data_IF_578816694057
#
_entry.id   IF_578816694057
#
_cell.length_a   1.000
_cell.length_b   1.000
_cell.length_c   1.000
_cell.angle_alpha   90.00
_cell.angle_beta   90.00
_cell.angle_gamma   90.00
#
_symmetry.space_group_name_H-M   'P 1'
#
loop_
_entity.id
_entity.type
_entity.pdbx_description
1 polymer ?
#
# COMPACT_ATOMS: atom_id res chain seq x y z
N UNK A 1 0.29 12.47 12.69
CA UNK A 1 0.83 10.88 12.37
C UNK A 1 -0.34 10.17 12.67
N UNK A 2 -1.20 10.60 13.01
CA UNK A 2 -2.56 9.06 12.54
C UNK A 2 -3.40 9.32 11.46
N UNK A 3 -3.80 10.42 10.29
CA UNK A 3 -4.32 10.04 8.96
C UNK A 3 -3.08 9.23 8.17
N UNK A 4 -2.36 8.85 8.22
CA UNK A 4 -2.08 7.78 7.52
C UNK A 4 -1.98 6.44 7.51
N UNK A 5 -1.73 5.99 8.67
CA UNK A 5 -2.15 5.03 9.18
C UNK A 5 -3.77 4.80 8.81
N UNK A 6 -4.34 5.38 9.35
CA UNK A 6 -6.18 5.31 8.84
C UNK A 6 -6.44 5.11 7.77
N UNK A 7 -5.45 5.64 6.39
CA UNK A 7 -5.55 5.21 4.76
C UNK A 7 -5.49 4.19 4.48
N UNK A 8 -3.89 3.40 5.43
CA UNK A 8 -3.90 2.15 4.75
C UNK A 8 -4.63 1.07 5.44
N UNK A 9 -5.07 1.65 6.75
CA UNK A 9 -6.35 0.53 7.47
C UNK A 9 -7.35 0.53 6.20
N UNK A 10 -7.98 1.59 5.55
CA UNK A 10 -9.22 1.65 4.81
C UNK A 10 -8.99 1.21 3.43
N UNK A 11 -7.79 1.44 2.92
CA UNK A 11 -7.15 0.52 1.79
C UNK A 11 -7.14 -0.77 1.51
N UNK A 12 -6.65 -1.56 2.90
CA UNK A 12 -6.53 -2.95 3.39
C UNK A 12 -8.07 -3.28 2.92
N UNK A 13 -9.04 -2.74 4.01
CA UNK A 13 -10.40 -3.30 4.09
C UNK A 13 -11.00 -3.23 2.94
N UNK A 14 -11.25 -2.43 2.32
CA UNK A 14 -11.34 -2.12 0.87
C UNK A 14 -11.77 -3.01 0.09
N UNK A 15 -9.26 -3.55 0.03
CA UNK A 15 -8.92 -4.81 -1.14
C UNK A 15 -9.51 -5.91 -0.70
N UNK A 16 -9.30 -6.20 0.81
CA UNK A 16 -9.93 -7.91 1.41
C UNK A 16 -11.96 -7.39 1.16
N UNK A 17 -12.32 -6.67 1.26
CA UNK A 17 -13.74 -6.69 0.29
C UNK A 17 -14.43 -6.45 -1.51
N UNK A 18 -13.16 -6.32 -2.05
CA UNK A 18 -12.97 -6.35 -3.34
C UNK A 18 -12.78 -7.80 -3.83
N UNK A 19 -11.93 -8.51 -2.83
CA UNK A 19 -11.57 -9.95 -2.89
C UNK A 19 -12.44 -11.31 -2.62
N UNK A 20 -13.42 -10.40 -1.54
CA UNK A 20 -14.18 -11.60 -1.69
C UNK A 20 -15.84 -10.73 -2.57
N UNK A 21 -15.49 -10.20 -3.36
CA UNK A 21 -16.83 -9.73 -4.25
C UNK A 21 -18.29 -8.81 -3.66
N UNK A 22 -17.93 -8.22 -2.24
CA UNK A 22 -18.59 -7.09 -1.85
C UNK A 22 -18.34 -5.77 -2.37
N UNK A 23 -18.57 -5.81 -3.90
CA UNK A 23 -18.24 -4.52 -4.72
C UNK A 23 -18.70 -3.15 -3.65
N UNK A 24 -19.87 -3.11 -3.52
CA UNK A 24 -20.71 -1.78 -2.74
C UNK A 24 -19.70 -1.53 -1.47
N UNK A 25 -19.54 -2.34 -0.25
CA UNK A 25 -18.74 -1.78 0.94
C UNK A 25 -17.33 -1.57 0.42
N UNK A 26 -16.74 -2.12 -0.63
CA UNK A 26 -15.55 -2.33 -1.10
C UNK A 26 -15.47 -0.52 -1.57
N UNK A 27 -16.51 -0.43 -2.41
CA UNK A 27 -16.40 1.46 -2.86
C UNK A 27 -16.31 2.12 -2.01
N UNK A 28 -17.15 2.55 -0.77
CA UNK A 28 -17.52 2.65 0.37
C UNK A 28 -16.36 2.78 1.19
N UNK A 29 -15.78 1.67 1.27
CA UNK A 29 -14.19 1.75 2.10
C UNK A 29 -12.82 2.53 1.17
N UNK A 30 -12.77 2.40 0.25
CA UNK A 30 -11.68 3.41 -0.85
C UNK A 30 -12.59 4.89 -0.83
N UNK A 31 -13.54 5.14 -1.17
CA UNK A 31 -14.07 6.47 -1.01
C UNK A 31 -13.64 7.44 0.14
N UNK A 32 -13.87 6.58 1.44
CA UNK A 32 -13.47 6.81 2.67
C UNK A 32 -12.09 7.00 2.79
N UNK A 33 -11.11 6.19 2.32
CA UNK A 33 -9.46 6.48 2.41
C UNK A 33 -9.30 7.68 1.26
N UNK A 34 -9.72 7.81 0.26
CA UNK A 34 -9.86 8.56 -0.98
C UNK A 34 -9.90 10.31 -0.48
N UNK A 35 -11.30 10.41 0.37
CA UNK A 35 -11.33 11.60 0.87
C UNK A 35 -10.63 12.14 1.96
N UNK A 36 -9.50 11.86 2.38
CA UNK A 36 -8.54 11.89 3.21
C UNK A 36 -6.88 11.83 2.98
N UNK A 37 -6.82 11.53 1.24
CA UNK A 37 -6.01 10.99 0.77
C UNK A 37 -5.42 12.70 -0.03
N UNK A 38 -3.99 12.48 -0.74
CA UNK A 38 -3.43 13.89 -1.68
C UNK A 38 -2.56 13.04 -2.18
N UNK A 39 -2.10 13.39 -3.66
CA UNK A 39 -1.32 13.08 -4.76
C UNK A 39 -1.75 11.93 -5.10
N UNK A 40 -0.41 10.76 -5.62
CA UNK A 40 -1.20 9.79 -6.11
C UNK A 40 -1.73 8.78 -5.38
N UNK A 41 -1.44 8.27 -3.94
CA UNK A 41 -2.39 8.00 -3.21
C UNK A 41 -3.63 8.25 -3.51
N UNK A 42 -4.39 9.40 -3.43
CA UNK A 42 -5.73 10.04 -4.26
C UNK A 42 -6.16 9.85 -5.32
N UNK A 43 -5.24 9.59 -6.28
CA UNK A 43 -5.24 9.15 -7.61
C UNK A 43 -5.42 7.56 -8.30
N UNK A 44 -4.75 7.37 -6.86
CA UNK A 44 -5.52 5.68 -6.84
C UNK A 44 -6.43 5.25 -6.26
N UNK A 45 -6.71 6.00 -5.03
CA UNK A 45 -7.57 5.03 -3.85
C UNK A 45 -8.68 5.35 -4.99
N UNK A 46 -9.06 6.84 -6.10
CA UNK A 46 -10.42 7.34 -6.98
C UNK A 46 -10.20 5.94 -7.83
N UNK A 47 -9.68 5.53 -8.37
CA UNK A 47 -9.07 4.34 -9.40
C UNK A 47 -10.14 3.04 -8.60
N UNK A 48 -9.07 2.70 -7.31
CA UNK A 48 -9.97 1.77 -6.58
C UNK A 48 -11.52 1.93 -6.16
N UNK A 49 -11.72 2.79 -6.00
CA UNK A 49 -13.62 3.17 -5.74
C UNK A 49 -14.10 2.94 -6.82
N UNK A 50 -13.52 3.22 -7.80
CA UNK A 50 -14.37 3.24 -9.46
C UNK A 50 -13.89 1.81 -9.92
N UNK A 51 -13.15 0.82 -9.52
CA UNK A 51 -13.09 -0.50 -10.01
C UNK A 51 -14.42 -1.25 -9.59
N UNK A 52 -14.54 -0.69 -8.38
CA UNK A 52 -15.53 -1.07 -7.10
C UNK A 52 -16.93 -1.16 -8.04
N UNK A 53 -17.16 0.28 -8.20
CA UNK A 53 -18.45 0.53 -8.95
C UNK A 53 -18.48 -0.02 -10.59
N UNK A 54 -17.24 -0.11 -11.18
CA UNK A 54 -17.32 -1.17 -12.34
C UNK A 54 -18.28 -2.51 -12.13
N UNK A 55 -17.32 -2.95 -11.20
CA UNK A 55 -17.89 -4.46 -11.24
C UNK A 55 -19.40 -4.30 -10.21
N UNK A 56 -19.95 -3.71 -9.69
CA UNK A 56 -21.21 -3.39 -9.05
C UNK A 56 -22.05 -3.36 -10.60
N UNK A 57 -21.57 -2.40 -10.91
CA UNK A 57 -22.28 -2.43 -12.26
C UNK A 57 -22.43 -3.13 -12.86
N UNK A 58 -21.29 -4.01 -13.55
CA UNK A 58 -21.16 -5.40 -14.40
C UNK A 58 -22.06 -6.42 -13.35
N UNK A 59 -21.98 -6.76 -12.09
CA UNK A 59 -22.91 -7.51 -11.76
C UNK A 59 -24.49 -7.12 -11.23
N UNK A 60 -24.75 -6.76 -12.09
CA UNK A 60 -25.98 -5.66 -11.84
C UNK A 60 -26.24 -6.00 -13.38
N UNK A 61 -25.36 -6.20 -14.54
CA UNK A 61 -25.80 -6.13 -15.90
C UNK A 61 -26.04 -5.11 -16.67
N UNK A 62 -25.37 -4.03 -15.73
CA UNK A 62 -25.34 -2.64 -16.80
C UNK A 62 -23.64 -2.64 -17.17
N UNK A 63 -23.86 -3.58 -18.18
CA UNK A 63 -22.48 -3.59 -19.10
C UNK A 63 -21.44 -2.78 -19.63
N UNK A 64 -22.48 -1.66 -20.21
CA UNK A 64 -21.96 -0.30 -20.61
C UNK A 64 -21.56 1.08 -20.03
N UNK A 65 -21.79 0.74 -18.42
CA UNK A 65 -21.77 1.26 -17.13
C UNK A 65 -20.81 1.41 -16.77
N UNK A 66 -20.63 -0.41 -17.10
CA UNK A 66 -19.27 -1.23 -16.15
C UNK A 66 -18.09 -0.42 -17.09
N UNK A 67 -18.04 -0.48 -18.57
CA UNK A 67 -17.25 -0.17 -19.41
C UNK A 67 -16.62 1.05 -19.50
N UNK A 68 -17.71 2.17 -19.42
CA UNK A 68 -17.43 3.46 -19.44
C UNK A 68 -16.75 3.90 -17.77
N UNK A 69 -16.79 2.96 -16.74
CA UNK A 69 -16.38 3.70 -15.68
C UNK A 69 -14.31 2.65 -15.49
N UNK A 70 -14.46 1.30 -16.42
CA UNK A 70 -13.42 0.82 -16.01
C UNK A 70 -12.44 1.88 -17.21
N UNK A 71 -12.76 2.87 -18.15
CA UNK A 71 -12.12 3.52 -19.03
C UNK A 71 -11.55 4.45 -18.87
N UNK A 72 -12.17 4.92 -16.89
CA UNK A 72 -11.77 6.10 -16.18
C UNK A 72 -10.80 5.43 -15.37
N UNK A 73 -11.07 4.07 -14.61
CA UNK A 73 -9.55 3.73 -13.66
C UNK A 73 -8.78 3.67 -14.70
N UNK A 74 -8.82 3.10 -15.78
CA UNK A 74 -7.06 3.02 -16.41
C UNK A 74 -7.24 4.57 -16.73
N UNK A 75 -7.83 5.56 -17.24
CA UNK A 75 -6.51 6.79 -16.74
C UNK A 75 -6.78 7.71 -15.81
N UNK A 76 -6.93 6.98 -14.43
CA UNK A 76 -6.57 7.28 -13.55
C UNK A 76 -5.62 6.69 -13.10
N UNK A 77 -5.29 5.67 -13.10
CA UNK A 77 -3.88 4.77 -12.87
C UNK A 77 -2.47 5.51 -14.30
N UNK A 78 -3.43 5.80 -15.49
CA UNK A 78 -2.47 6.26 -16.76
C UNK A 78 -0.97 7.40 -15.61
N UNK A 79 -0.07 7.32 -15.60
CA UNK A 79 0.98 8.14 -15.10
C UNK A 79 1.37 8.08 -13.38
N UNK A 80 0.94 7.21 -13.00
CA UNK A 80 1.14 7.15 -11.09
C UNK A 80 2.35 6.44 -11.78
N UNK A 81 3.28 6.18 -10.59
CA UNK A 81 4.25 5.53 -10.17
C UNK A 81 4.20 3.63 -10.22
N UNK A 82 4.37 3.01 -10.56
CA UNK A 82 4.48 1.68 -10.55
C UNK A 82 4.40 1.13 -9.35
N UNK A 83 4.59 1.64 -7.96
CA UNK A 83 4.12 1.35 -6.97
C UNK A 83 3.79 2.86 -6.26
N UNK A 84 2.25 2.68 -5.64
CA UNK A 84 1.58 3.94 -4.89
C UNK A 84 0.87 3.17 -3.32
N UNK A 85 1.84 3.81 -2.21
CA UNK A 85 1.43 3.13 -1.23
C UNK A 85 1.82 1.47 -1.06
N UNK A 86 0.83 0.50 -0.69
CA UNK A 86 1.47 -0.67 -1.40
C UNK A 86 0.84 -1.74 -2.18
N UNK A 87 0.32 -0.64 -3.20
CA UNK A 87 -0.31 -0.89 -4.36
C UNK A 87 0.88 -1.02 -5.27
N UNK A 88 1.38 -2.53 -6.25
CA UNK A 88 1.69 -2.77 -7.52
C UNK A 88 0.88 -2.21 -7.99
N UNK A 89 1.11 -0.65 -9.09
CA UNK A 89 0.26 -0.14 -10.18
C UNK A 89 0.07 -0.63 -11.35
N UNK A 90 1.18 -1.29 -11.80
CA UNK A 90 2.00 -1.98 -12.86
C UNK A 90 0.94 -3.37 -13.29
N UNK A 91 0.78 -3.99 -12.04
CA UNK A 91 -0.14 -5.53 -11.88
C UNK A 91 -1.48 -4.66 -12.09
N UNK A 92 -1.61 -3.94 -11.05
CA UNK A 92 -3.55 -3.43 -10.82
C UNK A 92 -3.81 -2.88 -12.49
N UNK A 93 -2.90 -1.84 -13.20
CA UNK A 93 -3.54 -1.92 -14.84
C UNK A 93 -3.59 -3.16 -15.77
N UNK A 94 -2.36 -4.11 -15.60
CA UNK A 94 -2.89 -5.65 -16.10
C UNK A 94 -4.06 -6.03 -15.75
N UNK A 95 -4.46 -5.91 -14.78
CA UNK A 95 -5.96 -6.55 -13.91
C UNK A 95 -6.93 -5.93 -14.58
N UNK A 96 -7.02 -4.37 -14.56
CA UNK A 96 -8.23 -3.54 -15.42
C UNK A 96 -8.34 -3.73 -16.91
N UNK A 97 -7.28 -3.80 -17.47
CA UNK A 97 -7.15 -4.41 -19.20
C UNK A 97 -7.97 -5.91 -18.96
N UNK A 98 -7.29 -6.66 -18.73
CA UNK A 98 -8.17 -8.02 -18.26
C UNK A 98 -9.92 -8.01 -18.43
N UNK A 99 -10.05 -7.13 -17.29
CA UNK A 99 -11.71 -6.52 -16.86
C UNK A 99 -12.37 -6.20 -18.05
N UNK A 100 -11.24 -5.32 -18.94
CA UNK A 100 -11.72 -4.58 -19.82
C UNK A 100 -12.32 -5.52 -20.76
N UNK A 101 -10.88 -6.27 -21.46
CA UNK A 101 -11.02 -7.81 -22.61
C UNK A 101 -12.39 -8.62 -22.15
N UNK A 102 -12.56 -8.96 -20.93
CA UNK A 102 -13.22 -9.96 -20.33
C UNK A 102 -15.18 -9.02 -20.51
N UNK A 103 -15.02 -8.24 -20.36
CA UNK A 103 -16.65 -7.34 -20.34
C UNK A 103 -16.55 -6.81 -21.73
N UNK A 104 -15.95 -6.72 -22.86
CA UNK A 104 -16.12 -6.54 -24.33
C UNK A 104 -16.54 -8.19 -24.90
N UNK A 105 -15.95 -9.16 -24.35
CA UNK A 105 -16.68 -10.79 -24.97
C UNK A 105 -17.81 -11.45 -23.95
N UNK A 106 -18.87 -9.71 -23.76
CA UNK A 106 -19.61 -10.30 -22.80
C UNK A 106 -19.56 -11.35 -21.47
N UNK A 107 -18.71 -11.59 -21.23
CA UNK A 107 -18.24 -13.00 -20.15
C UNK A 107 -18.78 -12.58 -18.68
N UNK A 108 -19.19 -13.04 -17.93
CA UNK A 108 -20.12 -13.47 -16.64
C UNK A 108 -19.21 -12.11 -16.03
N UNK A 109 -19.85 -11.71 -14.67
CA UNK A 109 -18.96 -10.40 -14.16
C UNK A 109 -17.93 -11.59 -12.87
N UNK A 110 -16.76 -11.19 -12.46
CA UNK A 110 -16.25 -11.54 -11.90
C UNK A 110 -16.58 -11.66 -10.71
N UNK A 111 -16.59 -12.80 -9.71
CA UNK A 111 -17.42 -13.01 -8.15
C UNK A 111 -16.27 -12.59 -7.59
N UNK A 112 -15.13 -12.27 -7.36
CA UNK A 112 -13.71 -11.64 -6.53
C UNK A 112 -12.65 -10.98 -8.02
N UNK A 113 -12.06 -9.40 -7.31
CA UNK A 113 -10.97 -9.21 -7.71
C UNK A 113 -10.10 -8.84 -6.59
N UNK A 114 -8.59 -9.28 -6.88
CA UNK A 114 -7.62 -9.14 -5.73
C UNK A 114 -6.96 -7.50 -6.43
N UNK A 115 -7.01 -6.81 -5.48
CA UNK A 115 -5.83 -5.73 -5.39
C UNK A 115 -4.59 -5.99 -5.20
N UNK A 116 -3.58 -5.89 -6.50
CA UNK A 116 -2.05 -6.42 -5.83
C UNK A 116 -1.82 -5.43 -5.08
N UNK A 117 -1.45 -6.22 -3.80
CA UNK A 117 -0.79 -5.51 -2.59
C UNK A 117 0.10 -6.27 -2.64
N UNK A 118 1.37 -5.10 -2.83
CA UNK A 118 2.62 -5.56 -1.95
C UNK A 118 2.53 -6.42 -0.52
N UNK A 119 2.93 -7.37 -0.44
CA UNK A 119 3.18 -7.69 1.19
C UNK A 119 4.56 -7.16 1.25
N UNK A 120 3.63 -6.14 2.39
CA UNK A 120 4.90 -5.32 2.94
C UNK A 120 5.27 -7.05 3.88
N UNK A 121 6.41 -7.35 3.78
CA UNK A 121 6.92 -7.86 4.96
C UNK A 121 6.82 -7.81 5.75
N UNK A 122 5.27 -8.63 6.49
CA UNK A 122 4.95 -9.06 7.80
C UNK A 122 6.15 -9.01 8.41
N UNK A 123 6.66 -7.90 9.19
CA UNK A 123 8.01 -8.06 10.25
C UNK A 123 7.98 -9.78 10.36
N UNK A 124 8.89 -10.06 9.68
CA UNK A 124 9.39 -11.83 9.84
C UNK A 124 9.68 -11.79 11.48
N UNK A 125 8.71 -12.87 12.14
CA UNK A 125 8.10 -12.91 13.40
C UNK A 125 9.29 -12.93 13.98
N UNK A 126 10.90 -13.12 13.41
CA UNK A 126 12.12 -13.05 13.93
C UNK A 126 12.35 -11.85 13.89
N UNK A 127 12.29 -10.74 13.71
CA UNK A 127 12.45 -9.35 13.66
C UNK A 127 12.84 -8.87 15.12
N UNK A 128 13.53 -8.40 15.88
CA UNK A 128 14.16 -7.93 16.91
C UNK A 128 13.89 -6.42 17.14
N UNK A 129 12.57 -5.87 17.63
CA UNK A 129 12.42 -4.77 17.86
C UNK A 129 13.53 -3.71 18.95
N UNK A 130 14.07 -2.91 18.36
CA UNK A 130 15.06 -2.46 19.16
C UNK A 130 14.94 -0.60 19.14
N UNK A 131 14.90 -0.30 20.54
CA UNK A 131 14.79 1.55 20.67
C UNK A 131 15.94 1.91 20.77
N UNK A 132 15.97 3.18 20.16
CA UNK A 132 17.22 4.29 20.21
C UNK A 132 16.04 5.71 20.17
N UNK A 133 17.08 6.90 20.33
CA UNK A 133 16.64 7.69 20.41
C UNK A 133 17.02 8.20 19.19
N UNK A 134 16.27 9.05 18.49
CA UNK A 134 16.35 10.10 17.37
C UNK A 134 17.87 11.27 17.52
N UNK A 135 18.69 11.05 16.58
CA UNK A 135 20.15 12.05 16.92
C UNK A 135 19.25 13.45 16.85
N UNK A 136 18.42 13.61 16.11
CA UNK A 136 17.26 15.04 15.62
C UNK A 136 17.09 15.94 16.63
N UNK A 137 15.59 14.77 17.22
CA UNK A 137 14.69 15.09 18.09
C UNK A 137 14.69 14.71 19.65
N UNK A 138 16.11 13.73 19.96
CA UNK A 138 15.30 13.01 20.91
C UNK A 138 14.22 12.16 21.44
N UNK A 139 13.33 11.94 20.88
CA UNK A 139 12.30 10.97 20.38
C UNK A 139 12.52 9.32 20.32
N UNK A 140 12.14 8.92 20.95
CA UNK A 140 12.98 7.21 21.20
C UNK A 140 11.78 6.27 19.70
N UNK A 141 12.49 6.12 19.22
CA UNK A 141 12.12 5.19 17.98
C UNK A 141 12.07 3.81 18.06
N UNK A 142 11.57 3.41 17.57
CA UNK A 142 11.55 1.67 17.10
C UNK A 142 12.33 1.47 15.86
N UNK A 143 13.57 0.38 15.99
CA UNK A 143 13.75 0.25 14.53
C UNK A 143 13.57 -1.32 14.68
N UNK A 144 13.29 -1.97 13.77
CA UNK A 144 13.36 -3.49 13.61
C UNK A 144 14.68 -3.82 12.30
N UNK A 145 15.16 -4.74 13.04
CA UNK A 145 16.40 -5.07 12.60
C UNK A 145 16.24 -6.96 12.60
N UNK A 146 16.72 -7.73 11.78
CA UNK A 146 16.68 -9.24 12.04
C UNK A 146 17.75 -9.41 13.07
N UNK A 147 17.67 -10.45 13.48
CA UNK A 147 18.56 -10.98 14.36
C UNK A 147 19.54 -11.91 13.99
N UNK A 148 19.74 -11.98 12.69
CA UNK A 148 20.69 -12.80 12.03
C UNK A 148 21.14 -11.75 10.98
N UNK A 149 22.05 -12.46 10.14
CA UNK A 149 22.78 -11.24 9.14
C UNK A 149 24.53 -10.95 9.15
N UNK A 150 25.13 -10.02 8.50
CA UNK A 150 26.03 -9.66 8.72
C UNK A 150 26.15 -9.46 9.94
N UNK A 151 27.48 -9.03 10.00
CA UNK A 151 27.89 -8.45 11.57
C UNK A 151 28.09 -7.40 12.06
N UNK A 152 27.92 -6.42 11.33
CA UNK A 152 27.94 -5.08 10.69
C UNK A 152 27.04 -4.59 9.42
N UNK A 153 25.39 -3.79 9.61
CA UNK A 153 25.54 -3.79 9.01
C UNK A 153 24.44 -2.04 8.87
N UNK A 154 24.56 -1.26 7.69
CA UNK A 154 24.31 -0.22 7.82
C UNK A 154 23.17 0.66 6.83
N UNK A 155 22.50 1.22 7.25
CA UNK A 155 21.15 2.00 6.02
C UNK A 155 20.90 3.40 6.60
N UNK A 156 19.98 3.55 5.23
CA UNK A 156 19.30 4.97 5.67
C UNK A 156 17.94 5.16 5.91
N UNK A 157 17.24 5.51 7.23
CA UNK A 157 15.56 5.60 7.31
C UNK A 157 15.49 7.13 7.99
N UNK A 158 14.19 7.48 7.73
CA UNK A 158 13.42 8.39 8.07
C UNK A 158 13.00 8.45 9.48
N UNK A 159 13.85 9.31 10.23
CA UNK A 159 12.98 9.64 12.01
C UNK A 159 11.12 9.78 11.67
N UNK A 160 10.35 8.98 11.95
CA UNK A 160 8.58 8.88 12.29
C UNK A 160 8.18 10.00 12.95
N UNK A 161 8.99 10.86 13.45
CA UNK A 161 8.16 11.79 14.15
C UNK A 161 8.88 13.03 14.10
N UNK A 162 10.34 13.28 13.47
CA UNK A 162 10.73 14.26 12.57
C UNK A 162 11.19 14.52 11.37
N UNK A 163 11.21 13.26 10.36
CA UNK A 163 11.17 13.24 8.81
C UNK A 163 12.70 13.52 8.58
N UNK A 164 13.49 13.58 9.45
CA UNK A 164 14.72 13.71 9.00
C UNK A 164 15.65 12.49 9.02
N UNK A 165 15.99 12.26 7.64
CA UNK A 165 17.38 11.13 7.31
C UNK A 165 18.15 10.96 8.27
N UNK A 166 18.17 9.29 8.79
CA UNK A 166 19.09 8.99 10.03
C UNK A 166 20.42 7.62 9.40
N UNK A 167 21.34 7.56 9.73
CA UNK A 167 22.12 6.07 9.57
C UNK A 167 21.65 5.49 10.63
N UNK A 168 21.12 4.07 10.66
CA UNK A 168 21.13 3.08 11.51
C UNK A 168 22.55 2.22 11.27
N UNK A 169 22.94 2.26 12.08
CA UNK A 169 24.04 1.17 12.54
C UNK A 169 23.69 -0.15 13.56
N UNK A 170 23.59 -1.63 12.45
CA UNK A 170 23.45 -2.28 13.38
C UNK A 170 24.30 -3.61 13.84
N UNK A 171 24.50 -3.84 14.51
CA UNK A 171 25.95 -4.86 14.95
C UNK A 171 25.46 -5.70 15.75
N UNK A 172 25.74 -7.08 14.83
CA UNK A 172 25.14 -8.30 15.78
C UNK A 172 26.81 -8.91 16.30
N UNK A 173 26.95 -8.47 17.28
CA UNK A 173 27.89 -9.44 18.09
C UNK A 173 27.28 -10.33 19.50
N UNK A 174 27.58 -10.82 20.22
CA UNK A 174 27.09 -11.46 21.70
C UNK A 174 25.50 -12.13 21.40
N UNK A 175 25.24 -11.60 22.85
CA UNK A 175 23.46 -11.99 22.89
C UNK A 175 22.48 -11.05 22.26
N UNK A 176 22.62 -10.68 20.44
CA UNK A 176 21.89 -10.31 19.82
C UNK A 176 22.23 -8.98 19.23
N UNK A 177 21.48 -8.73 18.48
CA UNK A 177 21.78 -7.50 17.59
C UNK A 177 20.98 -5.99 18.47
N UNK A 178 22.36 -5.26 18.71
CA UNK A 178 22.38 -3.67 19.23
C UNK A 178 22.05 -2.35 17.64
N UNK A 179 21.18 -1.67 17.83
CA UNK A 179 21.10 -0.35 17.15
C UNK A 179 21.83 1.17 17.65
N UNK A 180 22.02 1.33 16.67
CA UNK A 180 22.84 2.86 17.04
C UNK A 180 22.21 3.81 16.16
N UNK A 181 21.54 4.95 16.03
CA UNK A 181 21.50 6.16 15.38
C UNK A 181 22.23 7.11 15.06
N UNK A 182 22.68 7.16 14.14
CA UNK A 182 23.73 8.38 13.63
C UNK A 182 22.93 9.60 12.80
N UNK A 183 23.51 10.99 12.98
CA UNK A 183 23.40 11.89 11.90
C UNK A 183 23.86 11.25 10.93
N UNK A 184 23.29 11.91 9.91
CA UNK A 184 24.07 11.44 7.93
C UNK A 184 25.06 12.76 7.75
N UNK A 185 25.34 13.33 8.87
CA UNK A 185 26.85 14.59 8.53
C UNK A 185 27.73 13.77 9.81
N UNK A 186 27.89 12.81 10.48
CA UNK A 186 28.74 12.56 11.60
C UNK A 186 29.42 11.62 11.33
#
# INVERSE_FOLDING_TARGET
>A
MGAMAGVDAELLAGARLLASGTWRASHEAFETAWRRSHGDGRDLLQALAQLAAALLKWSEGQVEGAATILGRVRRNLEGLPSHVSRVDVETLESTVLDLQERLALREPAPTQVQVPLEEHSVVPADRVALGAPCPYCGERVTVHVEPTGVSLEQYVEDCPVCCRPWVVKVERAGEGPTVTLAREDD
#
